data_IF_122199685867
#
_entry.id   IF_122199685867
#
_cell.length_a   1.000
_cell.length_b   1.000
_cell.length_c   1.000
_cell.angle_alpha   90.00
_cell.angle_beta   90.00
_cell.angle_gamma   90.00
#
_symmetry.space_group_name_H-M   'P 1'
#
loop_
_entity.id
_entity.type
_entity.pdbx_description
1 polymer ?
#
# COMPACT_ATOMS: atom_id res chain seq x y z
N UNK A 1 41.20 15.81 -20.01
CA UNK A 1 39.76 15.71 -20.71
C UNK A 1 38.72 16.04 -19.84
N UNK A 2 37.32 16.58 -20.62
CA UNK A 2 35.99 16.57 -19.57
C UNK A 2 35.34 15.28 -19.65
N UNK A 3 34.91 14.63 -18.39
CA UNK A 3 33.82 13.88 -18.20
C UNK A 3 32.60 13.83 -19.27
N UNK A 4 32.37 13.15 -20.19
CA UNK A 4 30.84 13.54 -20.77
C UNK A 4 30.14 12.88 -19.76
N UNK A 5 29.09 13.30 -19.01
CA UNK A 5 28.07 12.74 -18.10
C UNK A 5 27.39 12.26 -18.68
N UNK A 6 27.10 10.85 -18.09
CA UNK A 6 26.66 9.49 -18.46
C UNK A 6 24.62 10.17 -18.32
N UNK A 7 24.62 9.22 -19.31
CA UNK A 7 22.77 9.96 -19.87
C UNK A 7 21.88 9.30 -18.87
N UNK A 8 21.01 9.70 -17.58
CA UNK A 8 20.67 9.47 -16.65
C UNK A 8 19.55 8.52 -17.28
N UNK A 9 19.88 6.97 -17.24
CA UNK A 9 18.99 6.14 -17.30
C UNK A 9 17.22 6.91 -17.17
N UNK A 10 16.53 6.68 -18.33
CA UNK A 10 15.22 7.12 -17.84
C UNK A 10 14.61 5.98 -16.53
N UNK A 11 14.05 5.98 -15.74
CA UNK A 11 13.86 4.98 -14.90
C UNK A 11 12.51 4.95 -15.68
N UNK A 12 12.25 3.06 -16.23
CA UNK A 12 10.87 2.76 -16.63
C UNK A 12 10.12 2.56 -15.75
N UNK A 13 9.27 3.48 -15.92
CA UNK A 13 7.71 3.30 -15.20
C UNK A 13 7.14 1.65 -15.01
N UNK A 14 6.94 1.31 -13.40
CA UNK A 14 6.35 0.20 -13.63
C UNK A 14 5.23 -0.50 -14.71
N UNK A 15 5.24 -1.46 -15.16
CA UNK A 15 3.70 -1.80 -16.29
C UNK A 15 2.79 -2.12 -15.31
N UNK A 16 1.54 -1.50 -15.74
CA UNK A 16 0.07 -1.85 -15.03
C UNK A 16 0.24 -3.42 -14.83
N UNK A 17 -0.02 -4.33 -13.98
CA UNK A 17 -0.73 -5.50 -13.56
C UNK A 17 -2.25 -5.83 -13.99
N UNK A 18 -3.05 -4.73 -14.07
CA UNK A 18 -4.36 -4.49 -13.87
C UNK A 18 -4.63 -3.51 -15.14
N UNK A 19 -5.88 -3.87 -15.89
CA UNK A 19 -6.29 -2.73 -17.04
C UNK A 19 -6.51 -1.43 -16.19
N UNK A 20 -6.96 -1.44 -14.95
CA UNK A 20 -7.61 -0.23 -14.39
C UNK A 20 -6.32 0.87 -13.73
N UNK A 21 -4.93 -0.11 -13.62
CA UNK A 21 -4.45 0.64 -13.13
C UNK A 21 -3.32 2.01 -14.21
N UNK A 22 -4.34 2.85 -14.40
CA UNK A 22 -4.14 3.80 -15.38
C UNK A 22 -4.54 4.99 -14.73
N UNK A 23 -3.69 6.21 -15.50
CA UNK A 23 -4.64 7.30 -15.15
C UNK A 23 -4.22 7.54 -13.55
N UNK A 24 -5.73 8.14 -12.89
CA UNK A 24 -5.61 7.99 -11.54
C UNK A 24 -5.44 6.91 -10.29
N UNK A 25 -4.48 5.80 -10.64
CA UNK A 25 -4.58 4.78 -10.69
C UNK A 25 -3.13 3.72 -11.23
N UNK A 26 -2.52 4.85 -11.58
CA UNK A 26 -1.21 4.43 -11.94
C UNK A 26 -0.22 4.31 -10.51
N UNK A 27 0.66 3.33 -11.26
CA UNK A 27 1.58 3.05 -9.69
C UNK A 27 2.48 4.02 -9.49
N UNK A 28 3.22 4.71 -10.37
CA UNK A 28 3.90 5.41 -10.51
C UNK A 28 3.56 6.83 -10.47
N UNK A 29 3.37 7.37 -9.05
CA UNK A 29 2.75 8.80 -9.40
C UNK A 29 3.50 9.78 -8.61
N UNK A 30 3.88 11.16 -9.00
CA UNK A 30 3.97 12.37 -8.36
C UNK A 30 3.10 13.32 -7.74
N UNK A 31 2.94 13.35 -6.17
CA UNK A 31 2.05 14.09 -5.79
C UNK A 31 2.55 15.23 -5.61
N UNK A 32 1.95 16.74 -5.78
CA UNK A 32 2.45 17.59 -5.56
C UNK A 32 0.90 18.51 -4.58
N UNK A 33 1.24 18.82 -3.33
CA UNK A 33 0.43 19.31 -2.29
C UNK A 33 1.40 20.07 -1.57
N UNK A 34 0.38 21.01 -1.00
CA UNK A 34 0.85 21.65 0.17
C UNK A 34 0.59 20.95 1.48
N UNK A 35 1.49 20.84 2.25
CA UNK A 35 1.72 20.00 3.41
C UNK A 35 0.68 21.21 4.88
N UNK A 36 -0.69 20.44 5.06
CA UNK A 36 -0.38 21.39 6.23
C UNK A 36 0.34 21.85 7.20
N UNK A 37 0.05 22.99 8.06
CA UNK A 37 0.95 23.44 8.75
C UNK A 37 1.23 22.93 10.00
N UNK A 38 0.04 22.35 10.39
CA UNK A 38 0.26 21.78 12.07
C UNK A 38 0.45 20.07 11.33
N UNK A 39 0.27 19.47 10.47
CA UNK A 39 1.36 18.28 10.33
C UNK A 39 2.06 18.46 10.42
N UNK A 40 2.88 19.77 9.34
CA UNK A 40 4.66 20.22 9.64
C UNK A 40 5.06 20.43 10.81
N UNK A 41 3.78 21.05 11.57
CA UNK A 41 4.65 21.16 13.27
C UNK A 41 4.90 19.93 14.09
N UNK A 42 3.95 19.01 13.62
CA UNK A 42 4.14 17.71 14.36
C UNK A 42 5.42 17.16 14.18
N UNK A 43 5.44 16.61 12.80
CA UNK A 43 6.51 15.98 12.21
C UNK A 43 7.85 16.88 12.98
N UNK A 44 8.02 18.11 12.67
CA UNK A 44 9.28 18.50 13.59
C UNK A 44 9.11 18.36 14.94
N UNK A 45 8.23 18.37 15.37
CA UNK A 45 8.58 18.15 16.82
C UNK A 45 8.53 16.80 17.63
N UNK A 46 8.17 15.43 16.51
CA UNK A 46 8.32 14.11 16.76
C UNK A 46 9.87 13.54 16.00
N UNK A 47 10.29 14.70 15.66
CA UNK A 47 11.97 14.12 14.71
C UNK A 47 11.66 13.55 13.76
N UNK A 48 10.48 13.55 12.64
CA UNK A 48 10.01 12.52 11.50
C UNK A 48 9.93 13.36 10.18
N UNK A 49 10.22 13.13 9.37
CA UNK A 49 9.80 13.77 8.04
C UNK A 49 8.49 13.79 7.21
N UNK A 50 8.02 14.69 6.79
CA UNK A 50 6.62 14.25 6.56
C UNK A 50 6.75 13.05 5.62
N UNK A 51 7.83 12.92 5.17
CA UNK A 51 7.78 11.79 3.60
C UNK A 51 7.80 10.44 4.58
N UNK A 52 8.57 10.46 5.42
CA UNK A 52 8.36 8.90 6.27
C UNK A 52 7.44 8.54 6.93
N UNK A 53 6.42 9.86 7.91
CA UNK A 53 5.09 9.64 8.19
C UNK A 53 4.01 9.17 6.96
N UNK A 54 4.38 9.36 6.32
CA UNK A 54 2.96 9.29 5.01
C UNK A 54 3.38 7.81 4.11
N UNK A 55 4.86 7.46 4.08
CA UNK A 55 5.27 6.35 3.93
C UNK A 55 4.81 5.15 4.58
N UNK A 56 5.28 5.55 5.43
CA UNK A 56 4.78 4.30 7.10
C UNK A 56 3.44 4.50 7.20
N UNK A 57 2.36 5.27 6.86
CA UNK A 57 1.38 5.47 6.27
C UNK A 57 0.68 4.31 5.82
N UNK A 58 1.40 4.65 4.73
CA UNK A 58 0.72 3.87 3.25
C UNK A 58 1.10 2.28 3.19
N UNK A 59 2.22 2.17 4.26
CA UNK A 59 2.87 0.60 4.44
C UNK A 59 1.91 0.28 4.91
N UNK A 60 1.85 0.42 5.96
CA UNK A 60 1.34 0.05 7.19
C UNK A 60 -0.51 -0.28 6.65
N UNK A 61 -0.97 0.62 5.93
CA UNK A 61 -2.29 0.05 5.88
C UNK A 61 -2.41 -0.89 4.61
N UNK A 62 -1.51 -0.46 4.22
CA UNK A 62 -1.37 -1.98 2.74
C UNK A 62 -0.86 -3.05 3.14
N UNK A 63 -0.89 -3.23 4.39
CA UNK A 63 -0.40 -4.55 5.56
C UNK A 63 0.72 -5.06 4.61
N UNK A 64 1.89 -3.52 4.27
CA UNK A 64 3.18 -4.13 3.85
C UNK A 64 4.50 -5.26 5.00
N UNK A 65 5.18 -6.32 3.92
CA UNK A 65 5.86 -7.48 4.30
C UNK A 65 7.24 -6.89 5.51
N UNK A 66 7.97 -6.15 4.39
CA UNK A 66 9.76 -5.57 4.50
C UNK A 66 9.79 -4.85 6.24
N UNK A 67 8.88 -4.39 7.02
CA UNK A 67 9.03 -3.92 8.03
C UNK A 67 7.60 -3.67 9.24
N UNK A 68 7.32 -5.64 9.19
CA UNK A 68 6.57 -5.61 9.90
C UNK A 68 6.69 -5.91 11.73
N UNK A 69 7.73 -5.74 11.96
CA UNK A 69 8.01 -5.86 13.62
C UNK A 69 7.43 -4.76 14.25
N UNK A 70 6.23 -4.71 15.59
CA UNK A 70 6.03 -3.87 16.22
C UNK A 70 5.15 -3.09 15.55
N UNK A 71 4.86 -3.10 14.55
CA UNK A 71 3.77 -2.85 13.76
C UNK A 71 2.07 -3.00 13.91
N UNK A 72 2.31 -4.23 14.49
CA UNK A 72 0.42 -4.40 14.66
C UNK A 72 -0.28 -3.52 15.30
N UNK A 73 -0.19 -2.66 16.45
CA UNK A 73 -1.04 -2.19 16.79
C UNK A 73 -1.38 -0.23 16.17
N UNK A 74 -0.66 -0.13 15.00
CA UNK A 74 -0.08 0.67 14.26
C UNK A 74 -1.36 0.46 12.90
N UNK A 75 -1.08 -0.95 12.61
CA UNK A 75 -1.97 -1.67 11.76
C UNK A 75 -3.60 -1.74 11.68
N UNK A 76 -4.20 -2.19 12.87
CA UNK A 76 -4.93 -1.77 13.65
C UNK A 76 -5.74 -0.34 13.97
N UNK A 77 -5.45 0.52 14.68
CA UNK A 77 -5.65 1.97 14.12
C UNK A 77 -5.68 2.59 12.84
N UNK A 78 -4.80 2.24 12.63
CA UNK A 78 -4.92 2.74 10.66
C UNK A 78 -6.77 1.77 10.13
N UNK A 79 -6.39 0.81 10.66
CA UNK A 79 -7.81 -0.41 9.95
C UNK A 79 -9.41 0.48 10.66
N UNK A 80 -9.17 1.14 11.92
CA UNK A 80 -10.26 1.95 12.42
C UNK A 80 -10.46 2.89 11.81
N UNK A 81 -9.32 3.74 11.22
CA UNK A 81 -8.93 5.22 10.79
C UNK A 81 -10.27 5.07 9.42
N UNK A 82 -9.32 4.09 8.59
CA UNK A 82 -10.14 3.55 7.03
C UNK A 82 -11.65 3.55 7.47
N UNK A 83 -12.17 2.91 8.15
CA UNK A 83 -13.28 2.66 8.54
C UNK A 83 -14.29 3.66 8.84
N UNK A 84 -13.75 4.35 10.22
CA UNK A 84 -14.21 5.27 9.96
C UNK A 84 -14.36 6.77 9.57
N UNK A 85 -13.56 6.70 8.32
CA UNK A 85 -13.83 7.94 7.27
C UNK A 85 -15.08 7.40 6.14
N UNK A 86 -15.25 6.09 6.42
CA UNK A 86 -16.63 5.30 5.66
C UNK A 86 -16.23 4.45 4.02
N UNK A 87 -14.77 4.90 4.17
CA UNK A 87 -14.22 4.18 2.97
C UNK A 87 -14.70 3.06 2.35
N UNK A 88 -15.22 2.77 1.29
CA UNK A 88 -15.25 1.56 0.73
C UNK A 88 -17.19 0.82 1.08
N UNK A 89 -17.50 1.34 2.53
CA UNK A 89 -18.94 1.07 3.02
C UNK A 89 -20.10 1.58 2.06
N UNK A 90 -20.09 1.66 0.92
CA UNK A 90 -21.00 1.73 0.05
C UNK A 90 -20.83 0.21 -0.74
N UNK A 91 -19.81 -0.43 -0.59
CA UNK A 91 -19.80 -2.06 -0.99
C UNK A 91 -19.55 -2.96 -0.21
N UNK A 92 -18.94 -2.63 0.99
CA UNK A 92 -19.02 -3.73 1.75
C UNK A 92 -19.17 -2.99 3.41
N UNK A 93 -19.56 -4.55 3.90
CA UNK A 93 -19.97 -4.00 5.74
C UNK A 93 -18.31 -3.72 6.03
N UNK A 94 -18.99 -3.36 7.45
CA UNK A 94 -17.48 -2.87 7.89
C UNK A 94 -16.67 -4.84 8.54
N UNK A 95 -17.55 -5.48 8.48
CA UNK A 95 -17.11 -7.14 8.81
C UNK A 95 -16.21 -7.46 7.50
N UNK A 96 -16.61 -6.99 6.34
CA UNK A 96 -16.08 -7.25 5.36
C UNK A 96 -14.38 -6.55 4.99
N UNK A 97 -14.72 -5.57 5.21
CA UNK A 97 -13.52 -4.43 5.40
C UNK A 97 -12.13 -4.64 6.16
N UNK A 98 -12.82 -5.06 7.35
CA UNK A 98 -11.79 -5.90 8.28
C UNK A 98 -11.42 -7.05 7.73
N UNK A 99 -12.28 -7.75 7.11
CA UNK A 99 -11.85 -9.22 6.78
C UNK A 99 -10.50 -9.45 5.23
N UNK A 100 -11.16 -8.12 4.20
CA UNK A 100 -10.43 -7.68 3.35
C UNK A 100 -8.50 -7.30 4.03
N UNK A 101 -8.76 -6.29 4.67
CA UNK A 101 -7.45 -6.30 5.71
C UNK A 101 -6.48 -7.24 6.02
N UNK A 102 -7.27 -8.56 6.65
CA UNK A 102 -6.92 -9.80 7.06
C UNK A 102 -6.40 -10.60 6.68
N UNK A 103 -6.97 -10.44 5.53
CA UNK A 103 -6.28 -11.44 4.36
C UNK A 103 -5.12 -10.48 3.72
N UNK A 104 -5.05 -9.21 3.36
CA UNK A 104 -3.95 -9.13 2.94
C UNK A 104 -2.94 -9.43 3.81
N UNK A 105 -2.97 -8.83 4.97
CA UNK A 105 -1.89 -8.68 6.49
C UNK A 105 -1.71 -10.96 6.32
N UNK A 106 -2.31 -11.85 6.24
CA UNK A 106 -2.25 -13.26 6.35
C UNK A 106 -0.98 -12.98 5.39
N UNK A 107 -0.78 -12.78 3.87
CA UNK A 107 0.10 -13.01 2.49
C UNK A 107 1.54 -12.05 3.22
N UNK A 108 1.36 -11.24 4.39
CA UNK A 108 2.77 -10.56 4.58
C UNK A 108 3.15 -11.81 5.57
N UNK A 109 2.19 -12.32 6.18
CA UNK A 109 3.05 -13.38 7.28
C UNK A 109 3.86 -14.44 6.59
N UNK A 110 3.82 -14.40 5.38
CA UNK A 110 4.12 -15.66 4.53
C UNK A 110 5.40 -15.08 4.08
N UNK A 111 5.81 -13.84 4.09
CA UNK A 111 7.37 -13.71 4.06
C UNK A 111 8.39 -14.44 4.60
N UNK A 112 9.33 -14.93 4.14
CA UNK A 112 10.41 -15.85 4.06
C UNK A 112 11.69 -14.91 4.70
N UNK A 113 11.38 -14.52 5.95
CA UNK A 113 12.50 -13.79 6.56
C UNK A 113 14.00 -14.24 6.52
N UNK A 114 14.39 -15.89 7.28
CA UNK A 114 14.90 -16.37 6.93
C UNK A 114 15.58 -17.39 6.20
N UNK A 115 14.80 -17.14 4.54
CA UNK A 115 15.54 -17.66 3.35
C UNK A 115 16.17 -17.19 2.59
N UNK A 116 16.74 -17.79 1.70
CA UNK A 116 17.51 -17.55 0.71
C UNK A 116 16.80 -16.60 -0.42
N UNK A 117 17.88 -15.66 -1.11
CA UNK A 117 17.34 -14.87 -2.38
C UNK A 117 16.43 -15.43 -3.12
N UNK A 118 16.51 -16.87 -3.47
CA UNK A 118 15.64 -17.60 -4.51
C UNK A 118 14.07 -18.20 -4.03
N UNK A 119 14.38 -17.88 -2.36
CA UNK A 119 12.93 -18.21 -1.80
C UNK A 119 12.28 -16.69 -1.99
N UNK A 120 12.78 -15.76 -1.69
CA UNK A 120 12.09 -14.32 -1.99
C UNK A 120 11.62 -14.45 -2.97
N UNK A 121 12.74 -14.37 -4.08
CA UNK A 121 11.88 -14.27 -5.01
C UNK A 121 10.63 -14.91 -5.78
N UNK A 122 10.63 -16.26 -5.18
CA UNK A 122 9.85 -17.06 -5.50
C UNK A 122 7.97 -16.75 -4.94
N UNK A 123 8.62 -16.49 -3.44
CA UNK A 123 7.77 -15.49 -2.86
C UNK A 123 6.70 -14.32 -3.57
N UNK A 124 7.77 -13.15 -3.63
CA UNK A 124 7.79 -12.39 -4.77
C UNK A 124 6.66 -12.31 -5.87
N UNK A 125 7.05 -13.50 -6.89
CA UNK A 125 6.32 -13.73 -7.96
C UNK A 125 4.82 -14.45 -7.13
N UNK A 126 5.32 -15.03 -6.23
CA UNK A 126 3.72 -16.08 -5.83
C UNK A 126 2.83 -14.63 -5.31
N UNK A 127 3.21 -14.39 -4.44
CA UNK A 127 2.54 -12.73 -3.91
C UNK A 127 1.58 -11.86 -5.03
N UNK A 128 2.43 -11.54 -5.68
CA UNK A 128 1.90 -10.83 -7.04
C UNK A 128 0.77 -11.40 -7.73
N UNK A 129 1.09 -12.75 -8.30
CA UNK A 129 -0.32 -13.08 -8.51
C UNK A 129 -1.75 -13.43 -7.61
N UNK A 130 -1.36 -13.70 -6.03
CA UNK A 130 -2.15 -13.97 -5.28
C UNK A 130 -2.38 -12.38 -5.10
N UNK A 131 -2.16 -11.91 -5.48
CA UNK A 131 -2.91 -10.24 -4.60
C UNK A 131 -3.56 -9.49 -5.72
N UNK A 132 -3.14 -10.38 -6.96
CA UNK A 132 -4.23 -10.03 -8.30
C UNK A 132 -4.97 -10.90 -7.78
N UNK A 133 -5.17 -12.15 -8.10
CA UNK A 133 -6.19 -12.70 -7.55
C UNK A 133 -7.22 -12.35 -6.26
N UNK A 134 -6.78 -12.27 -5.34
CA UNK A 134 -7.22 -11.52 -3.70
C UNK A 134 -8.40 -10.18 -4.47
N UNK A 135 -7.60 -9.43 -5.02
CA UNK A 135 -8.62 -7.98 -5.89
C UNK A 135 -9.74 -8.85 -6.43
N UNK A 136 -9.65 -9.65 -7.03
CA UNK A 136 -10.60 -9.89 -8.36
C UNK A 136 -11.96 -10.92 -7.62
N UNK A 137 -11.45 -11.73 -6.09
CA UNK A 137 -12.55 -12.29 -5.66
C UNK A 137 -13.52 -10.92 -4.97
N UNK A 138 -12.55 -9.73 -4.44
CA UNK A 138 -13.75 -9.07 -3.60
C UNK A 138 -13.87 -8.16 -4.49
N UNK A 139 -13.65 -7.55 -5.78
CA UNK A 139 -13.90 -6.81 -6.41
C UNK A 139 -15.39 -7.40 -7.36
N UNK A 140 -15.14 -8.40 -7.61
CA UNK A 140 -16.30 -8.96 -8.56
C UNK A 140 -17.41 -9.26 -7.31
N UNK A 141 -17.22 -9.11 -5.83
CA UNK A 141 -18.36 -9.47 -4.85
C UNK A 141 -19.93 -8.28 -5.12
N UNK A 142 -20.92 -9.38 -4.99
CA UNK A 142 -21.98 -8.13 -5.53
C UNK A 142 -21.62 -7.16 -4.67
N UNK A 143 -21.58 -5.45 -4.99
CA UNK A 143 -21.39 -4.79 -4.08
C UNK A 143 -22.71 -4.50 -4.05
N UNK A 144 -23.21 -3.82 -2.65
CA UNK A 144 -24.59 -3.48 -1.80
C UNK A 144 -24.01 -2.17 -2.47
N UNK A 145 -25.16 -1.61 -3.53
CA UNK A 145 -25.10 -0.44 -3.89
C UNK A 145 -26.80 0.16 -3.31
N UNK A 146 -26.00 0.70 -2.17
CA UNK A 146 -27.19 1.40 -1.16
C UNK A 146 -27.47 2.84 -2.31
N UNK A 147 -28.75 2.28 -3.21
CA UNK A 147 -29.35 3.40 -4.12
C UNK A 147 -30.03 4.61 -3.19
N UNK A 148 -29.02 5.48 -2.98
CA UNK A 148 -28.99 6.68 -2.63
C UNK A 148 -30.10 7.83 -3.28
#
# INVERSE_FOLDING_TARGET
MKKKPTPKQKQRKPKPELKWQTGAYERFADFNFILPYQFLLLCRLMEVTPQEALTDFMDDLSCGSWKREGRDPAKEHLINYFIAHGYGQEYYSEADIRQIFKEMDAVGLLFPRESNGKMVDRYAKWRDKHQTWWFKKWFRKPRHIKNS
#
